data_IF_613689792383
#
_entry.id   IF_613689792383
#
_cell.length_a   1.000
_cell.length_b   1.000
_cell.length_c   1.000
_cell.angle_alpha   90.00
_cell.angle_beta   90.00
_cell.angle_gamma   90.00
#
_symmetry.space_group_name_H-M   'P 1'
#
loop_
_entity.id
_entity.type
_entity.pdbx_description
1 polymer ?
#
# COMPACT_ATOMS: atom_id res chain seq x y z
N UNK A 1 -2.88 -8.72 -5.12
CA UNK A 1 -3.92 -7.66 -5.88
C UNK A 1 -5.14 -8.21 -5.62
N UNK A 2 -5.57 -9.51 -5.97
CA UNK A 2 -6.88 -10.20 -5.06
C UNK A 2 -8.15 -8.85 -4.80
N UNK A 3 -7.24 -9.07 -3.40
CA UNK A 3 -8.11 -7.73 -2.65
C UNK A 3 -8.51 -6.59 -3.12
N UNK A 4 -7.24 -5.98 -3.45
CA UNK A 4 -7.39 -4.87 -4.04
C UNK A 4 -8.55 -4.63 -5.05
N UNK A 5 -8.44 -5.58 -6.09
CA UNK A 5 -9.05 -5.44 -7.22
C UNK A 5 -10.50 -5.69 -6.90
N UNK A 6 -11.07 -6.20 -5.83
CA UNK A 6 -12.40 -6.81 -5.23
C UNK A 6 -13.25 -6.23 -4.27
N UNK A 7 -12.38 -5.94 -3.54
CA UNK A 7 -12.61 -5.57 -2.39
C UNK A 7 -12.96 -3.81 -2.38
N UNK A 8 -14.03 -3.21 -1.63
CA UNK A 8 -14.92 -2.39 -1.95
C UNK A 8 -13.97 -0.86 -0.94
N UNK A 9 -13.80 0.24 -1.39
CA UNK A 9 -13.64 1.23 -0.97
C UNK A 9 -13.36 1.54 0.70
N UNK A 10 -12.44 1.38 1.16
CA UNK A 10 -12.01 0.81 2.74
C UNK A 10 -13.08 0.41 3.67
N UNK A 11 -13.18 -1.03 2.86
CA UNK A 11 -13.72 -2.13 2.80
C UNK A 11 -12.40 -3.29 4.17
N UNK A 12 -12.79 -3.52 5.37
CA UNK A 12 -11.88 -4.28 6.43
C UNK A 12 -12.00 -5.86 5.22
N UNK A 13 -10.35 -6.27 5.70
CA UNK A 13 -10.42 -7.70 5.30
C UNK A 13 -11.68 -9.08 5.72
N UNK A 14 -11.86 -8.73 6.92
CA UNK A 14 -12.82 -9.62 7.46
C UNK A 14 -13.92 -9.62 6.89
N UNK A 15 -15.08 -8.47 6.82
CA UNK A 15 -16.26 -8.36 5.58
C UNK A 15 -16.39 -8.84 4.41
N UNK A 16 -14.43 -8.50 4.15
CA UNK A 16 -14.78 -8.77 2.55
C UNK A 16 -14.92 -10.10 2.42
N UNK A 17 -13.89 -11.04 3.28
CA UNK A 17 -13.89 -12.31 3.01
C UNK A 17 -15.35 -13.71 3.21
N UNK A 18 -16.17 -12.59 4.06
CA UNK A 18 -17.37 -12.81 4.60
C UNK A 18 -18.37 -12.45 3.12
N UNK A 19 -18.15 -11.72 2.33
CA UNK A 19 -18.97 -11.41 1.32
C UNK A 19 -18.84 -12.45 0.15
N UNK A 20 -17.57 -12.68 0.23
CA UNK A 20 -17.06 -13.75 -0.94
C UNK A 20 -18.39 -15.06 -0.97
N UNK A 21 -18.39 -15.01 -2.18
CA UNK A 21 -19.25 -16.86 -2.51
C UNK A 21 -18.01 -17.78 -1.82
N UNK A 22 -18.33 -18.85 -0.85
CA UNK A 22 -17.96 -19.70 -0.56
C UNK A 22 -16.56 -19.54 0.34
N UNK A 23 -16.36 -18.13 0.86
CA UNK A 23 -15.48 -17.39 1.20
C UNK A 23 -13.59 -17.80 1.62
N UNK A 24 -13.40 -18.22 2.59
CA UNK A 24 -12.09 -17.90 2.47
C UNK A 24 -11.55 -19.55 1.70
N UNK A 25 -12.46 -20.99 1.64
CA UNK A 25 -12.50 -21.84 0.75
C UNK A 25 -12.15 -21.20 -1.02
N UNK A 26 -13.24 -20.74 -1.38
CA UNK A 26 -12.87 -19.92 -2.48
C UNK A 26 -11.88 -19.20 -2.56
N UNK A 27 -11.73 -18.29 -2.14
CA UNK A 27 -9.72 -17.54 -1.93
C UNK A 27 -8.77 -18.21 -2.33
N UNK A 28 -8.82 -19.27 -1.61
CA UNK A 28 -7.59 -20.29 -1.39
C UNK A 28 -7.93 -21.01 -2.90
N UNK A 29 -9.13 -21.75 -3.65
CA UNK A 29 -9.53 -22.13 -4.81
C UNK A 29 -8.38 -21.35 -5.98
N UNK A 30 -9.21 -19.33 -5.70
CA UNK A 30 -8.64 -18.60 -6.75
C UNK A 30 -6.91 -18.00 -6.34
N UNK A 31 -6.35 -18.11 -5.36
CA UNK A 31 -5.11 -17.85 -5.21
C UNK A 31 -4.09 -18.84 -5.32
N UNK A 32 -4.57 -20.08 -4.17
CA UNK A 32 -3.56 -20.96 -4.67
C UNK A 32 -3.36 -22.35 -5.75
N UNK A 33 -5.11 -22.05 -5.87
CA UNK A 33 -4.98 -23.21 -7.30
C UNK A 33 -5.52 -22.82 -8.27
N UNK A 34 -5.24 -21.27 -8.56
CA UNK A 34 -5.26 -20.31 -9.68
C UNK A 34 -6.95 -20.66 -10.47
N UNK A 35 -7.59 -20.96 -9.86
CA UNK A 35 -9.01 -21.48 -10.16
C UNK A 35 -9.33 -20.56 -11.39
N UNK A 36 -9.40 -19.73 -11.39
CA UNK A 36 -9.63 -18.51 -12.06
C UNK A 36 -9.00 -18.31 -13.59
N UNK A 37 -7.31 -18.96 -13.50
CA UNK A 37 -6.04 -18.62 -14.52
C UNK A 37 -5.83 -17.68 -14.01
N UNK A 38 -5.96 -16.61 -13.83
CA UNK A 38 -5.57 -15.17 -13.15
C UNK A 38 -3.72 -15.11 -12.33
N UNK A 39 -3.17 -16.12 -11.79
CA UNK A 39 -2.35 -15.56 -11.11
C UNK A 39 -1.56 -14.86 -12.00
N UNK A 40 -0.97 -14.90 -12.86
CA UNK A 40 0.12 -14.29 -13.43
C UNK A 40 -0.32 -12.89 -13.71
N UNK A 41 -1.55 -12.35 -14.15
CA UNK A 41 -1.82 -11.37 -14.26
C UNK A 41 -1.54 -11.02 -12.67
N UNK A 42 -2.28 -11.23 -11.61
CA UNK A 42 -2.01 -10.98 -10.30
C UNK A 42 -0.43 -10.52 -9.96
N UNK A 43 0.55 -11.59 -10.37
CA UNK A 43 1.80 -10.93 -10.06
C UNK A 43 2.49 -10.21 -11.01
N UNK A 44 2.06 -9.97 -12.19
CA UNK A 44 2.19 -8.85 -12.89
C UNK A 44 1.98 -7.54 -12.70
N UNK A 45 0.79 -7.16 -11.45
CA UNK A 45 0.62 -6.04 -11.41
C UNK A 45 1.32 -6.09 -10.02
N UNK A 46 2.04 -6.90 -9.40
CA UNK A 46 2.37 -6.59 -7.84
C UNK A 46 3.70 -6.85 -8.32
N UNK A 47 4.19 -6.88 -9.46
CA UNK A 47 5.73 -6.27 -9.91
C UNK A 47 5.50 -5.06 -10.70
N UNK A 48 4.73 -4.63 -11.07
CA UNK A 48 4.58 -2.88 -11.50
C UNK A 48 4.63 -2.35 -9.99
N UNK A 49 3.59 -2.40 -9.52
CA UNK A 49 3.51 -2.10 -8.00
C UNK A 49 4.52 -1.93 -7.48
N UNK A 50 5.67 -2.65 -7.05
CA UNK A 50 6.61 -2.72 -6.09
C UNK A 50 7.38 -2.00 -6.96
N UNK A 51 7.35 -1.78 -8.26
CA UNK A 51 8.86 -1.22 -9.47
C UNK A 51 8.65 0.08 -9.59
N UNK A 52 7.07 0.42 -9.07
CA UNK A 52 6.37 1.96 -9.29
C UNK A 52 6.50 2.84 -8.05
N UNK A 53 6.88 2.01 -6.55
CA UNK A 53 7.14 2.72 -5.01
C UNK A 53 8.16 3.37 -5.40
N UNK A 54 7.67 4.29 -4.52
CA UNK A 54 8.78 5.49 -4.15
C UNK A 54 8.50 5.98 -2.83
N UNK A 55 9.28 5.81 -1.84
CA UNK A 55 9.33 6.31 -0.47
C UNK A 55 10.01 7.61 -0.55
N UNK A 56 9.03 8.83 -0.53
CA UNK A 56 9.08 10.09 -0.11
C UNK A 56 10.00 10.46 0.68
N UNK A 57 10.22 10.15 1.82
CA UNK A 57 11.09 10.22 2.53
C UNK A 57 12.23 9.81 2.59
N UNK A 58 12.71 9.09 2.12
CA UNK A 58 14.59 8.63 1.21
C UNK A 58 14.82 9.55 0.79
N UNK A 59 13.70 10.03 -0.36
CA UNK A 59 14.09 11.23 -1.26
C UNK A 59 14.39 12.32 -0.96
N UNK A 60 14.08 12.37 0.72
CA UNK A 60 14.02 13.98 1.46
C UNK A 60 15.43 14.17 1.97
N UNK A 61 15.40 12.73 2.49
CA UNK A 61 16.99 12.62 3.21
C UNK A 61 18.20 12.48 2.12
N UNK A 62 18.35 11.79 0.89
CA UNK A 62 18.75 12.02 -0.36
C UNK A 62 19.04 13.33 -0.90
N UNK A 63 17.97 14.36 -0.63
CA UNK A 63 18.08 15.66 -1.21
C UNK A 63 18.77 16.67 0.22
N UNK A 64 20.39 17.17 -0.23
CA UNK A 64 20.40 18.59 1.01
C UNK A 64 19.34 19.63 1.18
N UNK A 65 19.31 20.17 -0.35
CA UNK A 65 18.50 21.27 -0.63
C UNK A 65 16.65 21.34 0.48
N UNK A 66 16.20 19.81 0.09
CA UNK A 66 15.02 19.44 0.51
C UNK A 66 15.18 19.19 2.38
N UNK A 67 16.02 18.14 2.42
CA UNK A 67 16.43 18.52 4.37
C UNK A 67 16.33 19.42 4.46
N UNK A 68 17.51 20.37 4.52
CA UNK A 68 17.39 21.83 4.97
C UNK A 68 16.11 22.63 5.04
N UNK A 69 14.91 22.07 4.77
CA UNK A 69 13.93 22.67 4.99
C UNK A 69 12.78 22.16 6.06
N UNK A 70 13.43 20.95 6.80
CA UNK A 70 13.44 20.37 8.12
C UNK A 70 13.76 21.04 8.97
N UNK A 71 13.90 21.91 9.05
CA UNK A 71 14.42 22.80 10.40
C UNK A 71 13.57 22.19 11.46
N UNK A 72 13.94 21.66 13.02
CA UNK A 72 13.17 21.69 13.91
C UNK A 72 13.24 23.33 14.07
N UNK A 73 12.04 23.97 14.58
CA UNK A 73 11.61 25.18 14.97
C UNK A 73 12.55 25.02 16.61
N UNK A 74 13.21 25.63 16.35
CA UNK A 74 14.28 25.81 17.26
C UNK A 74 13.83 27.49 18.43
N UNK A 75 13.02 26.70 19.48
CA UNK A 75 12.80 27.66 20.37
C UNK A 75 13.28 29.08 20.37
N UNK A 76 12.39 29.91 19.44
CA UNK A 76 13.03 31.07 19.16
C UNK A 76 13.43 31.97 20.89
N UNK A 77 14.73 32.33 21.22
CA UNK A 77 14.70 32.70 22.73
C UNK A 77 14.26 34.18 22.67
N UNK A 78 13.23 34.95 22.09
CA UNK A 78 12.76 36.20 22.11
C UNK A 78 10.99 36.50 21.50
N UNK A 79 10.77 35.32 21.98
CA UNK A 79 8.99 35.90 22.34
C UNK A 79 9.06 36.80 23.28
N UNK A 80 8.97 37.48 23.22
CA UNK A 80 9.04 38.68 24.26
C UNK A 80 7.08 38.73 24.49
N UNK A 81 6.85 38.13 25.61
CA UNK A 81 5.74 38.62 26.32
C UNK A 81 5.62 40.11 26.97
#
# INVERSE_FOLDING_TARGET
MFYIRTADRLQRTAPWIQALDGGLDHLRAVVVHDHLGIAADLEATMADHVASYTDEWAQVLSDPDKLARFVSFTNAPHTRL
#
